data_IF_275324450753
#
_entry.id   IF_275324450753
#
_cell.length_a   1.000
_cell.length_b   1.000
_cell.length_c   1.000
_cell.angle_alpha   90.00
_cell.angle_beta   90.00
_cell.angle_gamma   90.00
#
_symmetry.space_group_name_H-M   'P 1'
#
loop_
_entity.id
_entity.type
_entity.pdbx_description
1 polymer ?
#
# COMPACT_ATOMS: atom_id res chain seq x y z
N UNK A 1 7.08 9.55 17.97
CA UNK A 1 6.92 8.15 16.70
C UNK A 1 4.95 8.22 16.43
N UNK A 2 4.63 9.41 15.50
CA UNK A 2 3.34 9.59 14.77
C UNK A 2 2.71 8.27 14.42
N UNK A 3 2.00 7.55 15.01
CA UNK A 3 0.48 6.92 14.52
C UNK A 3 -0.18 7.46 14.94
N UNK A 4 -1.00 8.12 13.92
CA UNK A 4 -2.69 8.26 14.48
C UNK A 4 -4.32 8.02 13.89
N UNK A 5 -4.96 7.97 14.33
CA UNK A 5 -6.47 7.66 14.20
C UNK A 5 -6.97 8.45 12.91
N UNK A 6 -7.41 7.90 11.38
CA UNK A 6 -7.50 8.19 10.39
C UNK A 6 -9.33 8.33 10.77
N UNK A 7 -9.96 9.71 11.31
CA UNK A 7 -11.38 9.81 11.91
C UNK A 7 -12.01 9.79 10.60
N UNK A 8 -11.74 10.19 9.36
CA UNK A 8 -12.72 10.39 8.19
C UNK A 8 -12.61 9.20 7.37
N UNK A 9 -13.50 8.91 6.17
CA UNK A 9 -13.39 8.32 4.88
C UNK A 9 -12.42 9.04 4.07
N UNK A 10 -11.02 8.20 3.37
CA UNK A 10 -10.57 8.84 2.79
C UNK A 10 -11.27 8.81 1.52
N UNK A 11 -12.04 8.11 0.81
CA UNK A 11 -13.07 8.45 -0.62
C UNK A 11 -13.92 9.47 -0.52
N UNK A 12 -14.57 9.55 0.91
CA UNK A 12 -16.08 10.73 0.66
C UNK A 12 -15.97 11.92 1.74
N UNK A 13 -14.60 11.91 2.45
CA UNK A 13 -14.67 12.65 3.70
C UNK A 13 -15.34 12.18 5.35
N UNK A 14 -16.71 11.47 4.82
CA UNK A 14 -17.88 11.26 5.89
C UNK A 14 -16.72 11.10 7.28
N UNK A 15 -17.40 11.24 7.96
CA UNK A 15 -17.03 11.03 9.73
C UNK A 15 -17.02 10.07 10.49
N UNK A 16 -18.45 9.10 9.69
CA UNK A 16 -19.15 8.18 10.23
C UNK A 16 -18.74 6.75 9.76
N UNK A 17 -17.91 6.32 10.40
CA UNK A 17 -16.93 5.39 10.10
C UNK A 17 -17.32 4.14 11.25
N UNK A 18 -17.75 2.65 10.71
CA UNK A 18 -18.10 1.97 11.65
C UNK A 18 -17.02 0.49 11.50
N UNK A 19 -16.12 0.21 12.84
CA UNK A 19 -15.30 -0.79 12.50
C UNK A 19 -16.29 -2.00 12.60
N UNK A 20 -15.35 -2.93 11.75
CA UNK A 20 -15.39 -4.42 10.72
C UNK A 20 -15.15 -5.10 11.62
N UNK A 21 -13.63 -5.04 11.86
CA UNK A 21 -12.39 -5.98 12.15
C UNK A 21 -11.28 -5.54 12.64
N UNK A 22 -11.34 -6.35 13.64
CA UNK A 22 -9.56 -5.77 14.51
C UNK A 22 -8.53 -6.95 14.37
N UNK A 23 -7.83 -6.70 13.91
CA UNK A 23 -6.47 -7.85 13.30
C UNK A 23 -5.77 -7.48 14.89
N UNK A 24 -5.34 -8.60 15.77
CA UNK A 24 -4.42 -8.30 16.79
C UNK A 24 -3.37 -7.01 16.43
N UNK A 25 -2.44 -6.60 17.67
CA UNK A 25 -1.29 -5.94 17.15
C UNK A 25 -0.76 -6.64 16.37
N UNK A 26 0.28 -5.68 14.99
CA UNK A 26 1.11 -6.40 14.25
C UNK A 26 2.12 -5.59 14.29
N UNK A 27 3.55 -6.01 13.96
CA UNK A 27 4.53 -5.17 13.31
C UNK A 27 4.52 -4.58 12.08
N UNK A 28 5.09 -3.84 12.04
CA UNK A 28 5.66 -3.24 10.43
C UNK A 28 5.66 -4.46 9.48
N UNK A 29 5.35 -4.58 8.15
CA UNK A 29 6.05 -5.93 7.20
C UNK A 29 7.45 -5.45 6.87
N UNK A 30 8.18 -6.20 6.46
CA UNK A 30 9.37 -6.10 5.94
C UNK A 30 10.66 -4.68 6.37
N UNK A 31 10.43 -5.20 7.84
CA UNK A 31 11.06 -4.40 8.91
C UNK A 31 12.54 -5.37 9.17
N UNK A 32 13.09 -5.69 8.31
CA UNK A 32 13.83 -6.65 8.56
C UNK A 32 15.38 -6.19 9.34
N UNK A 33 15.64 -6.27 10.43
CA UNK A 33 16.65 -6.50 11.72
C UNK A 33 18.06 -7.16 11.42
N UNK A 34 19.43 -6.56 11.26
CA UNK A 34 20.65 -7.56 11.25
C UNK A 34 20.57 -8.18 12.45
N UNK A 35 20.27 -7.68 13.32
CA UNK A 35 20.29 -8.49 14.92
C UNK A 35 18.44 -8.26 15.41
N UNK A 36 18.42 -9.82 15.82
CA UNK A 36 16.99 -9.93 16.83
C UNK A 36 16.96 -8.57 17.79
N UNK A 37 15.25 -7.70 17.86
CA UNK A 37 14.82 -6.71 18.32
C UNK A 37 13.34 -6.78 18.16
N UNK A 38 13.26 -6.42 19.86
CA UNK A 38 11.33 -6.85 19.87
C UNK A 38 10.88 -6.03 18.74
N UNK A 39 9.74 -6.34 18.10
CA UNK A 39 9.53 -5.39 16.97
C UNK A 39 8.09 -4.55 17.81
N UNK A 40 8.37 -3.30 17.11
CA UNK A 40 6.82 -2.41 17.79
C UNK A 40 5.70 -2.99 17.13
N UNK A 41 4.79 -3.47 18.29
CA UNK A 41 3.38 -3.72 17.02
C UNK A 41 2.59 -2.32 17.40
N UNK A 42 1.84 -2.73 16.16
CA UNK A 42 0.44 -1.33 15.69
C UNK A 42 -0.42 -1.90 16.00
N UNK A 43 -1.95 -1.08 16.17
CA UNK A 43 -3.28 -2.03 15.56
C UNK A 43 -3.18 -1.97 14.46
N UNK A 44 -4.09 -2.73 13.83
CA UNK A 44 -4.79 -3.10 12.84
C UNK A 44 -6.09 -3.05 12.57
N UNK A 45 -6.84 -2.28 12.16
CA UNK A 45 -8.33 -2.47 12.39
C UNK A 45 -9.29 -1.77 10.74
N UNK A 46 -9.98 -2.83 10.68
CA UNK A 46 -10.61 -2.50 9.43
C UNK A 46 -11.76 -1.56 9.45
N UNK A 47 -12.40 -0.46 9.33
CA UNK A 47 -13.51 0.36 9.45
C UNK A 47 -13.96 0.89 8.01
N UNK A 48 -15.56 0.63 7.93
CA UNK A 48 -16.00 0.85 6.68
C UNK A 48 -16.92 1.86 6.67
N UNK A 49 -16.66 2.85 6.09
CA UNK A 49 -17.66 4.16 5.79
C UNK A 49 -19.21 3.68 5.32
N UNK A 50 -20.16 4.38 6.82
CA UNK A 50 -21.69 4.09 6.45
C UNK A 50 -22.11 4.56 5.67
N UNK A 51 -21.40 5.87 4.74
CA UNK A 51 -22.17 6.52 3.33
C UNK A 51 -21.98 5.83 2.45
N UNK A 52 -20.01 5.57 2.17
CA UNK A 52 -20.16 5.23 0.32
C UNK A 52 -19.60 3.95 0.82
N UNK A 53 -19.65 2.62 1.82
CA UNK A 53 -19.06 1.81 1.96
C UNK A 53 -17.88 1.16 1.75
N UNK A 54 -16.95 2.36 1.71
CA UNK A 54 -15.56 1.94 1.36
C UNK A 54 -14.86 1.55 2.62
N UNK A 55 -13.76 0.38 2.61
CA UNK A 55 -13.34 -0.21 3.66
C UNK A 55 -11.89 0.81 3.17
N UNK A 56 -11.39 0.81 5.00
CA UNK A 56 -9.93 1.74 4.69
C UNK A 56 -9.71 0.94 6.39
N UNK A 57 -8.57 0.96 6.69
CA UNK A 57 -7.64 0.81 7.89
C UNK A 57 -7.43 2.04 8.79
N UNK A 58 -8.28 1.85 9.92
CA UNK A 58 -8.15 3.39 10.39
C UNK A 58 -7.22 3.95 11.01
N UNK A 59 -6.20 2.78 10.88
CA UNK A 59 -4.67 3.32 11.65
C UNK A 59 -3.45 3.76 10.68
N UNK A 60 -2.72 4.79 11.13
CA UNK A 60 -1.95 5.07 9.75
C UNK A 60 -0.36 5.40 10.41
N UNK A 61 0.11 4.74 9.70
CA UNK A 61 1.83 4.76 10.38
C UNK A 61 2.57 5.86 9.71
N UNK A 62 3.37 6.91 10.38
CA UNK A 62 4.51 7.61 9.15
C UNK A 62 4.82 6.65 7.67
N UNK A 63 4.58 7.32 6.70
CA UNK A 63 4.80 6.67 5.34
C UNK A 63 6.43 6.43 5.25
N UNK A 64 7.11 7.90 6.12
CA UNK A 64 8.40 7.46 6.12
C UNK A 64 9.10 6.61 6.56
N UNK A 65 8.60 5.65 7.84
CA UNK A 65 8.20 4.61 8.11
C UNK A 65 8.62 3.47 7.69
N UNK A 66 7.67 3.22 7.09
CA UNK A 66 6.59 1.96 6.58
C UNK A 66 8.25 2.06 5.25
N UNK A 67 8.16 3.04 4.46
CA UNK A 67 9.00 3.14 3.04
C UNK A 67 10.36 3.91 3.10
N UNK A 68 10.60 4.37 4.17
CA UNK A 68 12.19 5.34 3.99
C UNK A 68 13.44 4.09 4.23
N UNK A 69 13.22 3.05 4.47
CA UNK A 69 14.29 1.79 4.16
C UNK A 69 13.78 0.58 3.38
N UNK A 70 12.79 1.20 2.84
CA UNK A 70 12.23 -0.26 1.73
C UNK A 70 13.39 -1.03 0.80
N UNK A 71 13.35 -2.00 1.29
CA UNK A 71 14.08 -2.97 0.70
C UNK A 71 13.43 -3.33 -0.60
N UNK A 72 12.25 -3.71 -1.01
CA UNK A 72 12.08 -4.42 -1.82
C UNK A 72 11.80 -3.23 -3.29
N UNK A 73 12.92 -3.99 -4.18
CA UNK A 73 12.77 -3.19 -5.55
C UNK A 73 12.54 -4.33 -6.86
N UNK A 74 11.59 -3.88 -7.77
CA UNK A 74 10.87 -4.56 -8.67
C UNK A 74 12.35 -5.36 -9.55
N UNK A 75 13.01 -4.70 -9.58
CA UNK A 75 14.53 -5.55 -10.24
C UNK A 75 14.89 -6.58 -9.59
N UNK A 76 14.90 -6.66 -8.68
CA UNK A 76 15.23 -7.66 -7.59
C UNK A 76 14.50 -8.86 -8.55
N UNK A 77 13.62 -9.27 -8.75
CA UNK A 77 12.66 -10.35 -9.06
C UNK A 77 12.71 -10.62 -10.94
N UNK A 78 13.67 -11.84 -11.29
CA UNK A 78 13.71 -11.98 -12.84
C UNK A 78 12.59 -11.94 -13.70
N UNK A 79 11.58 -12.76 -12.67
CA UNK A 79 9.90 -13.09 -12.91
C UNK A 79 9.68 -11.98 -13.29
N UNK A 80 8.91 -10.91 -12.34
CA UNK A 80 8.59 -9.66 -12.71
C UNK A 80 9.35 -8.78 -13.77
N UNK A 81 10.61 -9.11 -13.64
CA UNK A 81 11.18 -7.78 -14.98
C UNK A 81 10.64 -8.54 -16.32
N UNK A 82 10.98 -9.92 -16.09
CA UNK A 82 10.40 -10.49 -17.82
C UNK A 82 8.59 -9.84 -17.76
N UNK A 83 8.21 -10.05 -16.65
CA UNK A 83 6.38 -9.97 -16.87
C UNK A 83 5.88 -8.33 -17.39
N UNK A 84 7.13 -7.51 -16.58
CA UNK A 84 6.44 -5.96 -17.30
C UNK A 84 7.32 -5.60 -18.42
N UNK A 85 8.38 -6.53 -18.67
CA UNK A 85 8.55 -6.73 -20.07
C UNK A 85 7.82 -7.15 -21.92
N UNK A 86 7.14 -8.08 -21.06
CA UNK A 86 6.34 -8.53 -21.99
C UNK A 86 5.35 -7.68 -21.83
N UNK A 87 4.56 -7.28 -20.52
CA UNK A 87 3.19 -6.63 -20.72
C UNK A 87 3.42 -5.76 -21.70
N UNK A 88 4.93 -4.44 -21.71
CA UNK A 88 5.03 -3.70 -22.51
C UNK A 88 5.19 -4.09 -24.17
N UNK A 89 5.97 -5.23 -24.17
CA UNK A 89 6.06 -5.80 -25.84
C UNK A 89 4.21 -5.80 -26.22
N UNK A 90 3.43 -6.49 -25.29
CA UNK A 90 1.97 -6.64 -25.66
C UNK A 90 1.06 -5.74 -26.03
N UNK A 91 1.53 -4.14 -25.17
CA UNK A 91 0.81 -3.12 -25.13
C UNK A 91 1.11 -2.20 -26.65
N UNK A 92 2.12 -2.65 -26.86
CA UNK A 92 2.94 -1.97 -28.13
C UNK A 92 1.97 -2.88 -29.18
N UNK A 93 2.57 -4.39 -29.59
CA UNK A 93 1.83 -4.95 -30.27
C UNK A 93 0.43 -5.13 -30.41
N UNK A 94 -0.51 -4.51 -29.57
CA UNK A 94 -2.06 -4.74 -29.21
C UNK A 94 -2.11 -3.07 -29.80
N UNK A 95 -1.25 -2.23 -30.20
CA UNK A 95 -1.73 -0.76 -30.73
C UNK A 95 -2.17 -0.11 -29.25
N UNK A 96 -2.15 -0.72 -27.96
CA UNK A 96 -2.98 0.00 -26.70
C UNK A 96 -1.65 1.77 -26.60
N UNK A 97 -0.71 1.26 -26.45
CA UNK A 97 0.34 2.43 -26.78
C UNK A 97 1.50 2.57 -28.02
N UNK A 98 1.47 3.90 -28.37
CA UNK A 98 2.52 4.23 -29.30
C UNK A 98 3.05 4.99 -28.54
N UNK A 99 4.53 5.47 -29.66
CA UNK A 99 5.28 6.57 -29.44
C UNK A 99 5.07 7.96 -29.47
N UNK A 100 3.81 8.01 -29.95
CA UNK A 100 3.33 9.47 -29.17
C UNK A 100 1.96 9.18 -28.00
N UNK A 101 2.56 7.95 -27.10
CA UNK A 101 1.75 7.91 -25.85
C UNK A 101 1.92 8.34 -24.89
N UNK A 102 1.17 9.36 -24.14
CA UNK A 102 1.57 9.77 -22.55
C UNK A 102 1.40 8.46 -21.24
N UNK A 103 2.06 7.91 -20.87
CA UNK A 103 1.60 6.86 -20.22
C UNK A 103 2.02 7.53 -18.24
N UNK A 104 1.16 7.17 -17.51
CA UNK A 104 0.91 7.71 -16.26
C UNK A 104 0.57 5.91 -15.54
N UNK A 105 1.96 5.97 -14.87
CA UNK A 105 2.05 4.62 -13.42
C UNK A 105 2.40 5.32 -12.02
N UNK A 106 1.32 4.91 -11.03
CA UNK A 106 1.62 5.61 -10.01
C UNK A 106 2.31 3.79 -9.28
N UNK A 107 3.00 3.77 -8.81
CA UNK A 107 3.77 2.76 -8.26
C UNK A 107 3.63 2.99 -6.82
#
# INVERSE_FOLDING_TARGET
MKTYLKKNCRLCGNKKLRKIYSFKKNPIGDDYKKKYTKAKLYDLNLVRCINCKFVQLSNVIDPKKVYGEYLYVTNTSVGLQNHFYNLGKKLIKEKIINNKSKILEIG
#
